data_IF_360346396824
#
_entry.id   IF_360346396824
#
_cell.length_a   1.000
_cell.length_b   1.000
_cell.length_c   1.000
_cell.angle_alpha   90.00
_cell.angle_beta   90.00
_cell.angle_gamma   90.00
#
_symmetry.space_group_name_H-M   'P 1'
#
loop_
_entity.id
_entity.type
_entity.pdbx_description
1 polymer ?
#
# COMPACT_ATOMS: atom_id res chain seq x y z
N UNK A 1 8.57 -8.33 -3.83
CA UNK A 1 8.88 -6.79 -4.46
C UNK A 1 7.82 -6.57 -5.32
N UNK A 2 6.90 -5.57 -5.08
CA UNK A 2 6.20 -5.29 -6.41
C UNK A 2 6.09 -3.97 -6.83
N UNK A 3 6.47 -3.45 -8.08
CA UNK A 3 6.46 -2.51 -8.58
C UNK A 3 5.05 -1.96 -9.52
N UNK A 4 4.62 -1.05 -9.14
CA UNK A 4 3.27 -0.14 -9.59
C UNK A 4 3.76 1.20 -10.52
N UNK A 5 2.88 1.09 -11.03
CA UNK A 5 2.62 2.34 -11.96
C UNK A 5 1.19 2.44 -11.93
N UNK A 6 1.03 3.83 -11.37
CA UNK A 6 -0.11 4.57 -11.77
C UNK A 6 -0.81 5.83 -12.37
N UNK A 7 -2.08 5.76 -13.09
CA UNK A 7 -2.03 6.89 -13.90
C UNK A 7 -3.65 7.20 -13.75
N UNK A 8 -3.70 8.66 -13.09
CA UNK A 8 -4.92 9.56 -13.40
C UNK A 8 -5.19 10.87 -14.38
N UNK A 9 -6.66 10.36 -14.72
CA UNK A 9 -6.89 11.19 -16.08
C UNK A 9 -7.98 12.10 -15.87
N UNK A 10 -8.28 12.89 -16.46
CA UNK A 10 -8.99 13.91 -15.93
C UNK A 10 -9.74 14.68 -17.43
N UNK A 11 -10.72 14.28 -18.08
CA UNK A 11 -11.15 14.34 -20.31
C UNK A 11 -10.20 14.27 -20.82
N UNK A 12 -9.45 13.26 -20.38
CA UNK A 12 -8.71 12.78 -21.62
C UNK A 12 -7.23 12.89 -21.08
N UNK A 13 -7.02 13.99 -20.51
CA UNK A 13 -5.43 14.34 -20.31
C UNK A 13 -5.12 13.93 -19.08
N UNK A 14 -3.85 13.52 -19.22
CA UNK A 14 -3.03 13.50 -18.01
C UNK A 14 -2.72 14.33 -16.84
N UNK A 15 -3.40 13.95 -16.07
CA UNK A 15 -3.43 14.76 -14.31
C UNK A 15 -2.38 14.30 -13.47
N UNK A 16 -1.86 12.71 -12.99
CA UNK A 16 -0.79 12.58 -12.58
C UNK A 16 -0.45 11.21 -13.03
N UNK A 17 0.51 11.00 -12.82
CA UNK A 17 1.53 9.58 -12.70
C UNK A 17 2.39 9.53 -11.52
N UNK A 18 2.02 8.11 -11.05
CA UNK A 18 3.13 7.58 -9.80
C UNK A 18 3.67 6.53 -9.90
N UNK A 19 4.72 6.24 -9.26
CA UNK A 19 5.53 5.08 -9.98
C UNK A 19 5.97 4.64 -8.26
N UNK A 20 5.52 3.67 -7.67
CA UNK A 20 5.82 2.88 -6.55
C UNK A 20 6.55 1.23 -6.49
N UNK A 21 7.00 1.51 -5.39
CA UNK A 21 8.01 0.18 -4.90
C UNK A 21 7.58 0.28 -3.62
N UNK A 22 6.96 -1.09 -3.65
CA UNK A 22 6.34 -1.84 -2.40
C UNK A 22 6.82 -2.89 -2.05
N UNK A 23 6.66 -3.75 -1.24
CA UNK A 23 7.03 -4.68 0.02
C UNK A 23 5.94 -5.58 -0.21
N UNK A 24 5.30 -6.63 -0.61
CA UNK A 24 4.55 -7.46 -1.28
C UNK A 24 3.06 -6.71 -1.68
N UNK A 25 3.42 -5.19 -2.16
CA UNK A 25 2.08 -4.43 -2.63
C UNK A 25 1.10 -3.92 -1.29
N UNK A 26 2.14 -3.98 0.26
CA UNK A 26 1.32 -3.77 1.43
C UNK A 26 2.38 -2.58 1.91
N UNK A 27 3.50 -2.42 2.09
CA UNK A 27 4.42 -1.68 2.44
C UNK A 27 4.95 -0.72 1.45
N UNK A 28 4.48 0.50 1.13
CA UNK A 28 5.72 1.71 0.34
C UNK A 28 7.31 1.58 0.88
N UNK A 29 7.82 0.84 -0.47
CA UNK A 29 9.32 1.41 -0.23
C UNK A 29 10.12 2.47 -0.55
N UNK A 30 9.79 3.02 -1.77
CA UNK A 30 9.40 4.22 -2.55
C UNK A 30 8.63 4.34 -3.51
N UNK A 31 8.44 6.34 -3.57
CA UNK A 31 7.38 6.83 -4.38
C UNK A 31 7.62 7.41 -5.21
N UNK A 32 7.36 7.92 -6.09
CA UNK A 32 7.54 9.15 -7.32
C UNK A 32 6.44 9.23 -7.95
N UNK A 33 5.68 10.83 -7.37
CA UNK A 33 4.79 11.40 -8.47
C UNK A 33 5.43 12.27 -9.36
N UNK A 34 4.56 12.00 -10.34
CA UNK A 34 5.03 12.82 -11.70
C UNK A 34 3.59 13.72 -12.08
N UNK A 35 3.68 15.13 -11.71
CA UNK A 35 2.54 16.13 -12.34
C UNK A 35 2.88 16.88 -13.64
N UNK A 36 2.49 16.69 -14.89
CA UNK A 36 2.09 17.47 -15.69
C UNK A 36 2.54 18.95 -16.03
N UNK A 37 1.55 19.63 -14.65
CA UNK A 37 1.30 20.92 -14.24
C UNK A 37 2.75 20.91 -13.68
N UNK A 38 3.88 21.15 -13.90
CA UNK A 38 4.99 21.68 -13.57
C UNK A 38 5.47 22.05 -12.13
N UNK A 39 4.40 22.68 -11.51
CA UNK A 39 4.44 24.07 -10.11
C UNK A 39 4.74 23.23 -9.01
N UNK A 40 4.31 21.84 -8.90
CA UNK A 40 4.41 20.89 -7.45
C UNK A 40 4.65 19.52 -7.74
N UNK A 41 5.83 18.92 -8.42
CA UNK A 41 6.41 17.52 -8.05
C UNK A 41 6.55 17.02 -7.17
N UNK A 42 6.58 16.31 -6.14
CA UNK A 42 6.69 16.57 -4.79
C UNK A 42 8.53 15.58 -4.88
N UNK A 43 9.11 15.32 -4.25
CA UNK A 43 10.22 14.87 -4.28
C UNK A 43 9.87 13.46 -4.28
N UNK A 44 11.03 12.63 -4.78
CA UNK A 44 10.84 10.94 -4.50
C UNK A 44 10.88 10.51 -2.94
N UNK A 45 10.06 10.31 -2.23
CA UNK A 45 10.43 9.04 -0.91
C UNK A 45 10.38 8.16 -0.77
N UNK A 46 11.72 7.57 -0.17
CA UNK A 46 12.04 5.85 0.48
C UNK A 46 11.79 5.75 1.84
N UNK A 47 11.77 4.48 2.20
CA UNK A 47 11.75 4.13 3.06
C UNK A 47 12.90 3.63 3.84
N UNK A 48 13.09 4.45 4.96
CA UNK A 48 14.24 4.34 5.72
C UNK A 48 13.91 4.15 7.50
N UNK A 49 15.26 3.52 8.11
CA UNK A 49 15.13 3.62 9.60
C UNK A 49 14.02 2.68 9.89
N UNK A 50 14.06 1.33 9.38
CA UNK A 50 12.75 0.09 9.90
C UNK A 50 13.30 0.15 11.44
N UNK A 51 12.48 0.04 12.15
CA UNK A 51 12.57 0.05 13.82
C UNK A 51 11.44 -1.27 14.27
N UNK A 52 10.81 -1.33 13.42
CA UNK A 52 10.50 -3.17 13.38
C UNK A 52 9.62 -3.40 12.27
N UNK A 53 9.81 -4.67 11.88
CA UNK A 53 9.68 -5.45 10.77
C UNK A 53 9.69 -6.90 10.54
N UNK A 54 7.95 -7.25 10.54
CA UNK A 54 7.45 -8.16 10.33
C UNK A 54 7.65 -9.18 9.19
N UNK A 55 8.10 -10.47 8.55
CA UNK A 55 8.24 -10.95 7.33
C UNK A 55 6.62 -10.99 6.78
N UNK A 56 6.40 -10.70 5.51
CA UNK A 56 5.21 -11.07 5.08
C UNK A 56 5.80 -12.08 4.23
N UNK A 57 6.47 -13.27 4.29
CA UNK A 57 6.77 -14.25 3.67
C UNK A 57 5.58 -15.40 3.77
N UNK A 58 4.91 -15.55 4.65
CA UNK A 58 3.27 -15.86 5.38
C UNK A 58 2.64 -15.26 5.42
N UNK A 59 1.21 -15.10 5.47
CA UNK A 59 0.42 -14.63 5.94
C UNK A 59 -0.56 -15.64 6.53
N UNK A 60 -0.97 -15.39 8.13
CA UNK A 60 -1.51 -16.36 8.72
C UNK A 60 -2.88 -15.81 9.24
N UNK A 61 -3.96 -16.43 8.70
CA UNK A 61 -5.24 -16.03 9.24
C UNK A 61 -5.35 -15.68 11.21
N UNK A 62 -5.60 -14.27 11.40
CA UNK A 62 -5.82 -14.13 13.08
C UNK A 62 -4.92 -12.95 13.58
N UNK A 63 -3.26 -13.48 12.83
CA UNK A 63 -2.01 -12.72 13.21
C UNK A 63 -1.92 -11.22 12.72
N UNK A 64 -1.31 -10.73 13.83
CA UNK A 64 -1.50 -8.90 13.46
C UNK A 64 0.41 -8.97 13.06
N UNK A 65 0.36 -7.91 12.30
CA UNK A 65 1.91 -7.96 11.25
C UNK A 65 1.77 -6.16 11.39
N UNK A 66 3.24 -5.62 12.45
CA UNK A 66 3.42 -4.37 12.35
C UNK A 66 4.68 -4.12 11.79
N UNK A 67 4.96 -2.61 11.67
CA UNK A 67 5.76 -2.30 10.58
C UNK A 67 6.12 -1.17 11.27
N UNK A 68 7.16 -0.47 11.67
CA UNK A 68 7.49 1.07 11.66
C UNK A 68 9.05 1.52 11.43
N UNK A 69 8.29 2.79 10.71
CA UNK A 69 9.50 2.67 9.83
C UNK A 69 9.32 4.18 9.56
N UNK A 70 10.35 4.89 8.56
CA UNK A 70 10.55 6.54 8.43
C UNK A 70 10.22 6.61 6.77
N UNK A 71 9.69 7.87 6.52
CA UNK A 71 9.91 8.19 4.81
C UNK A 71 10.54 9.38 4.75
N UNK A 72 11.37 9.37 3.99
CA UNK A 72 12.44 10.53 3.99
C UNK A 72 12.39 10.82 2.69
N UNK A 73 13.10 12.14 1.89
CA UNK A 73 13.58 11.75 0.59
C UNK A 73 15.14 11.84 0.55
N UNK A 74 16.11 12.19 -0.63
CA UNK A 74 17.43 11.75 -0.56
C UNK A 74 18.02 12.43 -0.22
N UNK A 75 17.44 14.07 0.44
CA UNK A 75 18.16 15.08 0.98
C UNK A 75 18.76 14.37 2.13
N UNK A 76 20.01 15.03 2.63
CA UNK A 76 20.80 14.58 3.92
C UNK A 76 19.93 15.46 5.11
N UNK A 77 19.97 16.40 5.06
CA UNK A 77 19.30 17.31 6.05
C UNK A 77 17.44 16.46 6.16
N UNK A 78 16.64 15.74 5.48
CA UNK A 78 15.51 15.25 5.72
C UNK A 78 15.61 13.86 6.58
N UNK A 79 15.10 14.42 7.69
CA UNK A 79 15.12 12.89 8.51
C UNK A 79 13.89 11.98 8.33
N UNK A 80 12.90 12.75 7.93
CA UNK A 80 11.99 11.83 7.78
C UNK A 80 10.30 12.13 8.66
N UNK A 81 9.48 11.10 8.15
CA UNK A 81 8.27 11.10 8.92
C UNK A 81 8.01 9.66 9.74
N UNK A 82 8.83 9.80 11.33
CA UNK A 82 7.87 8.28 11.56
C UNK A 82 6.72 7.64 11.02
N UNK A 83 6.36 6.75 10.74
CA UNK A 83 5.15 5.99 10.55
C UNK A 83 4.90 4.67 10.85
N UNK A 84 4.18 3.98 11.40
CA UNK A 84 3.47 2.63 11.87
C UNK A 84 2.25 2.53 11.24
N UNK A 85 2.48 1.15 11.22
CA UNK A 85 1.31 0.51 10.49
C UNK A 85 1.30 -0.89 11.03
N UNK A 86 0.25 -1.10 11.61
CA UNK A 86 -0.24 -2.10 12.35
C UNK A 86 -1.34 -2.83 10.81
N UNK A 87 -1.68 -4.12 10.35
CA UNK A 87 -2.26 -5.14 9.69
C UNK A 87 -2.95 -6.44 10.71
N UNK A 88 -3.78 -6.13 10.76
CA UNK A 88 -4.64 -7.39 11.18
C UNK A 88 -5.46 -8.31 10.33
N UNK A 89 -4.50 -9.70 10.20
CA UNK A 89 -5.52 -10.65 9.06
C UNK A 89 -6.77 -11.28 9.44
N UNK A 90 -7.52 -11.43 8.80
CA UNK A 90 -9.00 -12.25 8.89
C UNK A 90 -8.67 -13.35 8.66
N UNK A 91 -9.68 -14.29 8.43
CA UNK A 91 -10.00 -15.68 7.81
C UNK A 91 -9.60 -15.47 6.65
N UNK A 92 -9.82 -16.58 6.03
CA UNK A 92 -9.11 -16.58 4.52
C UNK A 92 -10.44 -16.89 3.76
N UNK A 93 -10.56 -16.73 2.43
CA UNK A 93 -11.56 -16.59 1.33
C UNK A 93 -11.24 -17.09 0.12
N UNK A 94 -12.56 -16.89 -0.49
CA UNK A 94 -11.34 -17.57 -1.83
C UNK A 94 -10.91 -16.17 -2.43
N UNK A 95 -9.77 -16.68 -3.44
CA UNK A 95 -9.60 -15.35 -4.35
C UNK A 95 -10.21 -14.53 -5.11
N UNK A 96 -11.77 -15.36 -5.81
CA UNK A 96 -12.26 -15.20 -6.44
C UNK A 96 -12.92 -14.14 -6.19
N UNK A 97 -13.18 -13.63 -4.67
CA UNK A 97 -14.24 -12.82 -4.06
C UNK A 97 -12.62 -11.19 -4.26
N UNK A 98 -11.79 -11.45 -4.61
CA UNK A 98 -11.15 -9.99 -5.11
C UNK A 98 -11.64 -9.66 -6.41
N UNK A 99 -11.52 -10.52 -7.45
CA UNK A 99 -11.64 -10.82 -8.84
C UNK A 99 -11.96 -12.19 -9.77
N UNK A 100 -12.77 -12.38 -10.38
CA UNK A 100 -13.90 -13.88 -10.63
C UNK A 100 -12.33 -14.30 -11.27
N UNK A 101 -11.58 -14.20 -12.01
CA UNK A 101 -10.40 -14.99 -12.16
C UNK A 101 -9.02 -15.35 -11.72
N UNK A 102 -9.29 -15.02 -10.59
CA UNK A 102 -7.96 -15.10 -9.84
C UNK A 102 -8.50 -16.82 -8.63
N UNK A 103 -7.52 -17.51 -8.75
CA UNK A 103 -7.85 -18.99 -8.14
C UNK A 103 -7.11 -19.00 -6.94
N UNK A 104 -7.52 -19.70 -5.63
CA UNK A 104 -6.97 -20.06 -4.51
C UNK A 104 -7.29 -19.09 -3.08
N UNK A 105 -6.39 -18.81 -2.89
CA UNK A 105 -6.61 -18.39 -1.32
C UNK A 105 -6.76 -16.65 -1.53
N UNK A 106 -6.95 -15.88 -0.68
CA UNK A 106 -7.10 -14.50 -0.43
C UNK A 106 -7.44 -14.47 1.30
N UNK A 107 -6.27 -14.25 1.96
CA UNK A 107 -6.26 -13.34 3.05
C UNK A 107 -6.95 -12.10 3.59
N UNK A 108 -7.79 -11.15 3.76
CA UNK A 108 -8.40 -10.06 3.96
C UNK A 108 -7.15 -9.54 4.98
N UNK A 109 -6.92 -8.15 5.12
CA UNK A 109 -5.87 -7.51 5.68
C UNK A 109 -6.89 -6.33 5.98
N UNK A 110 -6.53 -5.45 7.00
CA UNK A 110 -6.89 -4.54 7.47
C UNK A 110 -5.80 -3.62 8.40
N UNK A 111 -5.27 -2.64 7.49
CA UNK A 111 -4.10 -1.83 8.18
C UNK A 111 -4.68 -0.56 8.54
N UNK A 112 -4.31 -0.24 9.83
CA UNK A 112 -3.89 1.35 9.94
C UNK A 112 -2.77 1.70 9.99
N UNK A 113 -2.73 2.63 9.77
CA UNK A 113 -1.44 3.89 9.62
C UNK A 113 -1.66 4.95 10.81
N UNK A 114 -0.65 5.14 11.68
CA UNK A 114 -0.52 5.78 12.55
C UNK A 114 0.78 6.44 12.40
N UNK A 115 0.88 8.48 12.46
CA UNK A 115 2.14 9.06 12.52
C UNK A 115 2.81 8.75 14.02
N UNK A 116 4.14 9.37 14.20
CA UNK A 116 4.85 9.34 15.40
C UNK A 116 3.95 9.55 16.68
N UNK A 117 2.88 10.37 16.86
CA UNK A 117 1.98 11.09 17.72
C UNK A 117 1.28 10.07 18.24
N UNK A 118 0.95 8.76 17.43
CA UNK A 118 -0.17 7.56 17.57
C UNK A 118 -1.30 7.99 17.36
N UNK A 119 -1.48 9.04 16.38
CA UNK A 119 -2.08 9.69 15.54
C UNK A 119 -2.90 8.63 14.41
N UNK A 120 -4.02 8.38 14.31
CA UNK A 120 -4.47 7.47 13.00
C UNK A 120 -4.46 8.16 11.63
N UNK A 121 -4.02 8.07 10.69
CA UNK A 121 -4.28 9.01 9.59
C UNK A 121 -4.76 8.50 8.67
N UNK A 122 -4.82 6.97 8.41
CA UNK A 122 -6.10 5.94 7.64
C UNK A 122 -5.83 4.97 7.87
N UNK A 123 -7.01 4.69 7.06
CA UNK A 123 -7.11 2.86 7.93
C UNK A 123 -7.38 2.11 6.06
N UNK A 124 -6.39 1.10 5.72
CA UNK A 124 -6.21 0.29 4.68
C UNK A 124 -6.50 -0.68 4.30
N UNK A 125 -7.88 -1.05 3.53
CA UNK A 125 -8.19 -2.60 3.22
C UNK A 125 -7.40 -3.30 2.11
N UNK A 126 -6.77 -4.35 2.50
CA UNK A 126 -5.92 -5.27 1.37
C UNK A 126 -6.95 -6.89 1.33
N UNK A 127 -6.51 -7.26 0.51
CA UNK A 127 -6.57 -8.95 -0.19
C UNK A 127 -5.36 -9.39 -0.32
N UNK A 128 -4.46 -10.07 0.53
CA UNK A 128 -3.50 -10.47 0.34
C UNK A 128 -3.63 -12.06 -0.10
N UNK A 129 -3.23 -12.27 -1.57
CA UNK A 129 -3.28 -13.29 -2.66
C UNK A 129 -2.18 -14.40 -1.91
N UNK A 130 -3.06 -15.48 -1.18
CA UNK A 130 -1.43 -16.31 -0.71
C UNK A 130 -0.49 -16.79 -1.84
N UNK A 131 -1.29 -17.38 -2.75
CA UNK A 131 -0.10 -18.34 -3.70
C UNK A 131 0.60 -17.38 -4.36
N UNK A 132 0.29 -16.20 -4.44
CA UNK A 132 0.83 -14.85 -5.42
C UNK A 132 2.24 -14.34 -4.28
N UNK A 133 1.91 -14.40 -3.13
CA UNK A 133 2.46 -13.81 -1.94
C UNK A 133 2.12 -12.12 -2.19
N UNK A 134 1.19 -11.53 -2.38
CA UNK A 134 1.08 -10.42 -3.14
C UNK A 134 -0.16 -9.72 -2.19
N UNK A 135 -0.13 -8.57 -1.56
CA UNK A 135 -1.57 -7.98 -1.51
C UNK A 135 -2.10 -6.72 -2.33
N UNK A 136 -3.12 -6.84 -2.81
CA UNK A 136 -4.07 -6.03 -3.72
C UNK A 136 -4.73 -4.89 -3.06
N UNK A 137 -4.72 -3.73 -2.79
CA UNK A 137 -5.76 -2.80 -1.85
C UNK A 137 -7.19 -2.66 -2.42
N UNK A 138 -7.89 -3.11 -1.63
CA UNK A 138 -9.54 -3.19 -1.50
C UNK A 138 -10.17 -1.60 -1.26
N UNK A 139 -9.41 -1.26 -0.40
CA UNK A 139 -9.99 0.07 0.52
C UNK A 139 -9.17 1.11 1.28
N UNK A 140 -9.52 2.53 0.69
CA UNK A 140 -8.71 3.46 2.22
C UNK A 140 -9.98 3.69 2.56
N UNK A 141 -9.66 4.36 3.60
CA UNK A 141 -10.32 5.63 4.73
C UNK A 141 -9.61 6.04 5.39
N UNK A 142 -10.26 6.96 4.99
CA UNK A 142 -9.29 8.84 5.35
C UNK A 142 -10.56 9.33 6.19
N UNK A 143 -9.95 10.53 6.79
CA UNK A 143 -11.34 11.41 7.69
C UNK A 143 -12.31 11.80 6.51
N UNK A 144 -11.62 12.33 5.50
CA UNK A 144 -12.68 12.75 4.16
C UNK A 144 -13.45 12.54 3.79
N UNK A 145 -13.15 10.60 3.79
CA UNK A 145 -14.22 9.66 3.23
C UNK A 145 -13.51 8.38 2.88
N UNK A 146 -13.98 7.70 2.03
CA UNK A 146 -13.70 6.29 1.95
C UNK A 146 -13.57 6.09 0.03
N UNK A 147 -12.51 5.43 -0.03
CA UNK A 147 -11.96 4.86 -1.42
C UNK A 147 -12.27 3.49 -1.42
N UNK A 148 -13.16 2.82 -2.63
CA UNK A 148 -13.22 1.82 -2.73
C UNK A 148 -12.60 1.09 -3.88
N UNK A 149 -11.64 0.20 -4.05
CA UNK A 149 -11.16 -0.57 -4.96
C UNK A 149 -11.54 -1.61 -5.79
N UNK A 150 -12.37 -1.67 -6.81
CA UNK A 150 -12.64 -2.93 -7.37
C UNK A 150 -11.84 -3.66 -8.75
N UNK A 151 -11.53 -4.63 -8.41
CA UNK A 151 -10.83 -5.22 -9.77
C UNK A 151 -11.23 -6.01 -10.71
N UNK A 152 -11.32 -5.55 -11.66
CA UNK A 152 -11.74 -6.01 -13.19
C UNK A 152 -11.05 -6.97 -13.50
N UNK A 153 -9.72 -6.68 -13.82
CA UNK A 153 -8.84 -8.09 -14.02
C UNK A 153 -7.97 -7.84 -13.14
N UNK A 154 -7.01 -8.80 -12.98
CA UNK A 154 -5.49 -9.10 -12.35
C UNK A 154 -4.81 -10.39 -13.25
N UNK A 155 -3.69 -9.47 -13.55
CA UNK A 155 -2.98 -10.63 -13.91
C UNK A 155 -1.73 -10.43 -13.53
N UNK A 156 -1.49 -12.20 -12.37
CA UNK A 156 -0.10 -12.62 -11.85
C UNK A 156 0.69 -13.43 -13.06
N UNK A 157 2.27 -12.91 -12.79
CA UNK A 157 2.77 -14.07 -14.23
C UNK A 157 3.84 -14.48 -13.23
#
# INVERSE_FOLDING_TARGET
MLRGIAKSESNGLLVAQSFTATYHGLIGLASQDADPALTMTNPAYYLHGAKAWQSLKTVEEGQVYVFETRNATRDPLDYGAGWRRSCTAGSAVAASTVAPQLTGQSIPLVCVDQNSNNVTGREVGYAWLSDYGVALQTRVTRANGITQTRYTRVQVR
#
